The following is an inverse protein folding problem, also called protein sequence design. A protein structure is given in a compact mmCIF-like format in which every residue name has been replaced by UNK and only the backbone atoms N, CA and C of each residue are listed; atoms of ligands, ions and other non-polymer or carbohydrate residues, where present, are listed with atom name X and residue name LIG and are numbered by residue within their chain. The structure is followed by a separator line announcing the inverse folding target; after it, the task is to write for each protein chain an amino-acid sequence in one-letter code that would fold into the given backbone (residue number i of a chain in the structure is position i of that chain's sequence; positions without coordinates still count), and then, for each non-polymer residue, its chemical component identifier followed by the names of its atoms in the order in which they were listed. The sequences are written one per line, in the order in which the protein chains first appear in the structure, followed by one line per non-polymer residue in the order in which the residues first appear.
data_IF_344669476986
#
_entry.id   IF_344669476986
#
_cell.length_a   1.000
_cell.length_b   1.000
_cell.length_c   1.000
_cell.angle_alpha   90.00
_cell.angle_beta   90.00
_cell.angle_gamma   90.00
#
_symmetry.space_group_name_H-M   'P 1'
#
loop_
_entity.id
_entity.type
_entity.pdbx_description
1 polymer ?
#
# COMPACT_ATOMS: atom_id res chain seq x y z
N UNK A 1 23.57 9.44 -12.42
CA UNK A 1 22.36 9.01 -12.65
C UNK A 1 21.85 8.29 -11.78
N UNK A 2 22.22 7.16 -10.83
CA UNK A 2 21.73 6.59 -9.57
C UNK A 2 21.78 7.61 -8.41
N UNK A 3 22.61 8.44 -8.13
CA UNK A 3 23.23 9.33 -6.73
C UNK A 3 22.07 10.60 -7.08
N UNK A 4 21.69 11.56 -8.28
CA UNK A 4 20.85 12.21 -8.81
C UNK A 4 19.72 12.12 -8.40
N UNK A 5 18.80 10.88 -9.01
CA UNK A 5 18.04 10.04 -8.78
C UNK A 5 17.41 9.77 -7.16
N UNK A 6 18.43 9.18 -6.80
CA UNK A 6 18.37 9.09 -5.06
C UNK A 6 18.85 10.21 -4.42
N UNK A 7 18.97 11.34 -4.44
CA UNK A 7 19.24 12.74 -3.57
C UNK A 7 17.80 13.25 -4.24
N UNK A 8 17.09 13.14 -5.25
CA UNK A 8 16.17 13.93 -5.75
C UNK A 8 14.64 13.07 -4.81
N UNK A 9 15.07 12.20 -5.35
CA UNK A 9 13.92 10.70 -4.52
C UNK A 9 13.86 11.23 -2.65
N UNK A 10 15.05 11.32 -2.30
CA UNK A 10 14.83 11.83 -0.31
C UNK A 10 14.59 13.21 -0.31
N UNK A 11 15.28 13.94 -0.97
CA UNK A 11 14.46 15.45 -1.06
C UNK A 11 13.20 15.44 -1.33
N UNK A 12 12.43 15.06 -2.36
CA UNK A 12 10.95 15.13 -2.57
C UNK A 12 10.40 14.66 -1.34
N UNK A 13 10.86 13.07 -0.59
CA UNK A 13 10.47 12.25 0.77
C UNK A 13 10.39 13.35 1.94
N UNK A 14 11.40 13.98 1.66
CA UNK A 14 11.46 14.85 3.12
C UNK A 14 10.75 16.16 3.15
N UNK A 15 10.31 16.50 1.62
CA UNK A 15 9.71 18.03 1.43
C UNK A 15 8.48 17.59 1.76
N UNK A 16 8.11 15.97 1.39
CA UNK A 16 6.38 15.66 1.40
C UNK A 16 6.08 15.57 2.79
N UNK A 17 7.19 14.26 3.75
CA UNK A 17 6.98 14.81 5.29
C UNK A 17 7.21 15.55 5.59
N UNK A 18 7.84 16.56 5.99
CA UNK A 18 7.60 18.11 6.31
C UNK A 18 6.18 18.78 6.07
N UNK A 19 6.14 18.90 4.74
CA UNK A 19 4.10 19.46 5.10
C UNK A 19 3.30 18.25 5.51
N UNK A 20 3.46 17.36 5.46
CA UNK A 20 2.44 16.19 6.19
C UNK A 20 2.00 16.86 7.62
N UNK A 21 3.61 16.82 8.07
CA UNK A 21 3.76 16.57 9.62
C UNK A 21 2.77 17.40 10.43
N UNK A 22 2.77 18.89 10.41
CA UNK A 22 1.76 19.71 11.14
C UNK A 22 0.71 19.14 10.88
N UNK A 23 -0.14 18.61 9.94
CA UNK A 23 -1.24 18.11 9.78
C UNK A 23 -1.65 16.65 10.72
N UNK A 24 -0.66 15.79 10.16
CA UNK A 24 -0.47 14.74 10.95
C UNK A 24 -0.77 14.83 12.46
N UNK A 25 0.47 15.47 12.93
CA UNK A 25 0.41 16.32 14.75
C UNK A 25 -0.76 16.45 14.65
N UNK A 26 -1.74 17.52 14.65
CA UNK A 26 -3.10 18.13 15.03
C UNK A 26 -4.50 17.15 14.70
N UNK A 27 -4.39 16.03 13.85
CA UNK A 27 -5.34 15.29 13.67
C UNK A 27 -5.47 13.73 13.78
N UNK A 28 -4.07 13.25 13.69
CA UNK A 28 -3.60 12.07 13.49
C UNK A 28 -2.98 11.71 14.04
N UNK A 29 -2.32 11.88 15.79
CA UNK A 29 -1.54 11.87 16.45
C UNK A 29 -0.95 10.06 16.54
N UNK A 30 -1.64 9.34 16.32
CA UNK A 30 -1.57 7.84 16.37
C UNK A 30 -0.98 7.37 15.80
N UNK A 31 -0.60 8.05 14.67
CA UNK A 31 -0.25 7.85 12.91
C UNK A 31 1.34 7.62 13.31
N UNK A 32 1.80 9.31 13.94
CA UNK A 32 3.06 9.57 14.05
C UNK A 32 3.87 9.00 14.98
N UNK A 33 2.87 8.39 15.95
CA UNK A 33 3.61 7.65 17.08
C UNK A 33 3.71 5.68 16.76
N UNK A 34 3.07 5.40 15.37
CA UNK A 34 3.54 4.02 14.99
C UNK A 34 4.81 4.46 13.97
N UNK A 35 4.78 5.60 13.32
CA UNK A 35 6.24 6.42 12.67
C UNK A 35 7.40 6.18 13.44
N UNK A 36 7.23 7.12 13.99
CA UNK A 36 8.41 7.37 15.27
C UNK A 36 8.81 6.14 15.56
N UNK A 37 8.25 5.24 16.48
CA UNK A 37 8.43 4.00 17.06
C UNK A 37 9.16 3.14 15.94
N UNK A 38 8.66 3.35 14.81
CA UNK A 38 9.28 2.77 13.50
C UNK A 38 10.99 2.64 13.27
N UNK A 39 10.97 3.94 13.19
CA UNK A 39 12.13 4.55 13.09
C UNK A 39 13.02 4.91 14.25
N UNK A 40 12.70 4.63 15.52
CA UNK A 40 13.52 4.40 16.86
C UNK A 40 13.53 3.09 16.96
N UNK A 41 13.30 2.16 15.62
CA UNK A 41 13.68 0.46 16.11
C UNK A 41 12.66 0.01 17.22
N UNK A 42 11.65 0.17 17.58
CA UNK A 42 11.25 -0.43 18.59
C UNK A 42 9.93 -1.04 17.46
N UNK A 43 10.62 -2.08 16.98
CA UNK A 43 9.88 -2.98 15.78
C UNK A 43 8.91 -4.17 16.83
N UNK A 44 9.13 -4.34 17.61
CA UNK A 44 8.15 -5.15 18.85
C UNK A 44 6.87 -4.39 19.20
N UNK A 45 6.54 -3.59 18.66
CA UNK A 45 5.21 -2.94 19.68
C UNK A 45 4.06 -3.67 19.05
N UNK A 46 3.01 -4.33 19.78
CA UNK A 46 1.94 -4.68 19.24
C UNK A 46 1.02 -3.10 18.59
N UNK A 47 1.03 -2.19 18.59
CA UNK A 47 0.88 -0.89 17.73
C UNK A 47 0.87 -1.67 16.20
N UNK A 48 2.32 -1.62 15.38
CA UNK A 48 3.08 -1.65 14.91
C UNK A 48 2.92 -3.30 13.96
N UNK A 49 2.82 -4.60 14.69
CA UNK A 49 2.07 -5.54 14.59
C UNK A 49 0.39 -5.26 13.98
N UNK A 50 -0.06 -4.69 14.39
CA UNK A 50 -1.94 -4.10 14.33
C UNK A 50 -1.39 -4.15 12.69
N UNK A 51 -0.74 -2.63 12.74
CA UNK A 51 -0.79 -1.63 11.55
C UNK A 51 -0.26 -3.06 10.34
N UNK A 52 1.00 -3.66 10.17
CA UNK A 52 1.14 -4.19 9.49
C UNK A 52 -0.19 -5.37 8.82
N UNK A 53 -0.51 -6.06 10.55
CA UNK A 53 -1.77 -6.37 9.67
C UNK A 53 -2.97 -6.09 8.92
N UNK A 54 -3.35 -5.25 9.25
CA UNK A 54 -4.13 -4.17 8.62
C UNK A 54 -3.68 -3.85 6.77
N UNK A 55 -2.10 -3.60 6.72
CA UNK A 55 -1.57 -3.47 6.04
C UNK A 55 -1.88 -4.85 4.63
N UNK A 56 -1.78 -5.93 5.61
CA UNK A 56 -1.89 -6.82 4.55
C UNK A 56 -3.41 -7.36 4.15
N UNK A 57 -4.32 -7.13 5.16
CA UNK A 57 -5.22 -7.13 4.84
C UNK A 57 -6.10 -6.59 3.25
N UNK A 58 -5.42 -4.79 3.26
CA UNK A 58 -5.63 -4.43 2.73
C UNK A 58 -5.09 -4.48 1.18
N UNK A 59 -3.57 -4.93 1.00
CA UNK A 59 -3.12 -5.08 -0.06
C UNK A 59 -4.06 -6.56 -0.86
N UNK A 60 -4.19 -7.31 0.44
CA UNK A 60 -5.01 -8.09 -0.11
C UNK A 60 -5.74 -8.15 -0.69
N UNK A 61 -7.06 -7.32 -0.54
CA UNK A 61 -8.25 -7.16 -1.27
C UNK A 61 -8.32 -5.92 -2.50
N UNK A 62 -7.07 -4.93 -2.47
CA UNK A 62 -6.85 -4.45 -3.48
C UNK A 62 -6.66 -5.61 -4.88
N UNK A 63 -5.42 -6.51 -4.36
CA UNK A 63 -5.40 -7.51 -5.48
C UNK A 63 -6.37 -8.10 -5.71
N UNK A 64 -7.17 -8.39 -5.05
CA UNK A 64 -8.14 -9.53 -5.25
C UNK A 64 -9.93 -8.73 -6.17
N UNK A 65 -9.81 -7.61 -5.88
CA UNK A 65 -10.59 -6.63 -6.84
C UNK A 65 -9.86 -6.51 -7.53
N UNK A 66 -8.40 -6.20 -7.72
CA UNK A 66 -8.09 -6.27 -9.05
C UNK A 66 -7.69 -7.00 -10.18
N UNK A 67 -7.85 -8.29 -9.76
CA UNK A 67 -7.63 -9.72 -10.69
C UNK A 67 -9.15 -10.06 -11.00
N UNK A 68 -10.20 -9.57 -10.22
CA UNK A 68 -11.50 -10.01 -9.82
C UNK A 68 -11.46 -9.04 -11.79
N UNK A 69 -11.57 -7.80 -11.50
CA UNK A 69 -11.69 -6.65 -12.79
C UNK A 69 -11.09 -7.34 -13.91
N UNK A 70 -9.80 -7.98 -13.71
CA UNK A 70 -9.25 -8.27 -14.79
C UNK A 70 -9.36 -9.35 -15.43
N UNK A 71 -10.34 -10.70 -14.83
CA UNK A 71 -10.79 -11.70 -15.34
C UNK A 71 -11.39 -11.12 -16.15
N UNK A 72 -12.33 -10.01 -15.72
CA UNK A 72 -13.93 -9.51 -16.45
C UNK A 72 -13.67 -9.35 -17.84
N UNK A 73 -12.39 -8.01 -17.72
CA UNK A 73 -11.80 -7.49 -18.65
C UNK A 73 -11.50 -8.48 -19.98
N UNK A 74 -10.76 -9.71 -19.40
CA UNK A 74 -10.12 -10.78 -20.34
C UNK A 74 -11.28 -11.30 -21.18
N UNK A 75 -12.57 -11.56 -20.30
CA UNK A 75 -13.97 -12.21 -20.93
C UNK A 75 -14.47 -11.30 -22.18
N UNK A 76 -14.06 -9.88 -21.86
CA UNK A 76 -14.50 -8.83 -22.59
C UNK A 76 -13.67 -8.83 -23.92
N UNK A 77 -12.63 -9.67 -24.08
CA UNK A 77 -11.94 -9.60 -25.57
C UNK A 77 -10.40 -8.41 -25.51
N UNK A 78 -10.59 -8.33 -23.92
CA UNK A 78 -8.92 -6.92 -23.74
C UNK A 78 -7.93 -8.12 -24.15
N UNK A 79 -6.52 -7.15 -24.60
CA UNK A 79 -5.51 -7.50 -24.60
C UNK A 79 -5.22 -8.48 -23.05
N UNK A 80 -4.27 -9.33 -23.52
CA UNK A 80 -3.73 -9.80 -22.07
C UNK A 80 -2.71 -9.08 -21.51
N UNK A 81 -2.73 -8.66 -20.06
CA UNK A 81 -1.98 -7.71 -19.37
C UNK A 81 -0.45 -8.37 -19.60
N UNK A 82 0.59 -8.58 -20.02
CA UNK A 82 2.03 -9.35 -19.30
C UNK A 82 2.39 -8.47 -18.38
N UNK A 83 2.85 -8.96 -17.40
CA UNK A 83 3.65 -8.46 -16.05
C UNK A 83 4.95 -7.82 -16.70
N UNK A 84 5.40 -6.81 -15.54
CA UNK A 84 7.06 -6.13 -15.87
C UNK A 84 8.03 -7.00 -16.65
N UNK A 85 8.32 -7.01 -17.89
CA UNK A 85 9.29 -7.49 -18.44
C UNK A 85 10.79 -7.09 -17.55
N UNK A 86 10.70 -6.33 -16.69
CA UNK A 86 11.93 -6.51 -15.80
C UNK A 86 11.95 -8.19 -15.04
N UNK A 87 11.04 -8.58 -14.47
CA UNK A 87 11.46 -10.04 -13.66
C UNK A 87 11.61 -11.48 -14.47
N UNK A 88 11.62 -10.79 -15.76
CA UNK A 88 12.26 -11.78 -16.82
C UNK A 88 14.25 -11.85 -17.20
N UNK A 89 14.33 -10.45 -16.18
CA UNK A 89 15.81 -10.60 -16.99
C UNK A 89 16.90 -10.81 -15.22
N UNK A 90 16.29 -11.60 -14.57
CA UNK A 90 17.10 -12.38 -13.62
C UNK A 90 17.37 -11.85 -11.89
N UNK A 91 17.99 -12.39 -11.40
CA UNK A 91 17.93 -12.33 -9.60
C UNK A 91 18.44 -10.95 -9.44
N UNK A 92 19.45 -10.63 -9.97
CA UNK A 92 20.05 -9.08 -9.52
C UNK A 92 19.43 -8.13 -9.96
N UNK A 93 18.73 -8.10 -11.20
CA UNK A 93 17.47 -7.29 -11.35
C UNK A 93 16.18 -7.07 -10.79
N UNK A 94 15.97 -8.38 -9.64
CA UNK A 94 14.75 -7.99 -8.87
C UNK A 94 15.08 -7.74 -7.83
N UNK A 95 16.71 -7.98 -6.95
CA UNK A 95 16.62 -7.27 -5.74
C UNK A 95 16.54 -5.33 -6.42
N UNK A 96 17.34 -5.30 -7.49
CA UNK A 96 17.04 -3.46 -8.15
C UNK A 96 15.65 -3.91 -8.17
N UNK A 97 14.44 -4.08 -8.67
CA UNK A 97 13.05 -4.08 -8.70
C UNK A 97 12.77 -3.96 -7.43
N UNK A 98 13.33 -4.42 -6.00
CA UNK A 98 12.59 -4.44 -4.88
C UNK A 98 12.81 -3.37 -4.23
N UNK A 99 14.04 -3.07 -4.21
CA UNK A 99 15.00 -1.60 -3.76
C UNK A 99 13.80 -0.43 -4.69
N UNK A 100 13.15 -0.25 -5.83
CA UNK A 100 12.44 0.77 -6.56
C UNK A 100 11.44 0.97 -6.11
N UNK A 101 10.86 -0.67 -6.00
CA UNK A 101 9.27 -0.87 -5.44
C UNK A 101 8.74 -0.24 -4.23
N UNK A 102 10.15 -1.04 -3.08
CA UNK A 102 9.86 -0.03 -2.12
C UNK A 102 9.86 1.53 -1.70
N UNK A 103 11.11 2.26 -2.51
CA UNK A 103 11.33 3.66 -2.56
C UNK A 103 9.81 4.03 -3.13
N UNK A 104 8.97 3.79 -4.34
CA UNK A 104 8.10 3.85 -4.97
C UNK A 104 6.70 3.83 -4.27
N UNK A 105 6.64 3.05 -3.62
CA UNK A 105 5.49 2.54 -2.52
C UNK A 105 5.28 3.78 -1.62
N UNK A 106 6.62 4.01 -0.72
CA UNK A 106 6.08 5.17 0.48
C UNK A 106 6.07 6.19 -0.40
N UNK A 107 6.54 6.69 -1.77
CA UNK A 107 6.34 8.20 -2.21
C UNK A 107 4.83 8.06 -2.49
N UNK A 108 4.72 6.95 -3.22
CA UNK A 108 3.14 6.93 -3.07
C UNK A 108 1.91 7.02 -2.32
N UNK A 109 2.40 6.40 -1.05
CA UNK A 109 1.86 6.72 0.24
C UNK A 109 1.50 8.27 0.66
N UNK A 110 3.26 8.56 0.88
CA UNK A 110 3.02 10.22 1.22
C UNK A 110 2.07 11.11 -0.05
N UNK A 111 1.93 10.80 -0.99
CA UNK A 111 1.49 11.83 -2.38
C UNK A 111 0.11 11.49 -1.55
N UNK A 112 -0.56 9.57 -1.75
CA UNK A 112 -1.42 9.37 -1.46
C UNK A 112 -2.66 10.93 -0.25
N UNK A 113 -1.79 10.54 0.72
CA UNK A 113 -1.40 10.79 2.09
C UNK A 113 -1.83 12.73 1.81
N UNK A 114 -0.81 13.76 1.02
CA UNK A 114 -1.16 14.72 0.92
C UNK A 114 -2.23 14.76 -0.26
N UNK A 115 -2.37 14.58 -0.93
CA UNK A 115 -3.41 14.92 -1.98
C UNK A 115 -4.80 14.71 -0.75
N UNK A 116 -4.87 13.80 0.09
CA UNK A 116 -6.21 13.54 0.77
C UNK A 116 -6.21 14.74 1.73
N UNK A 117 -4.88 14.81 2.11
CA UNK A 117 -4.75 16.21 3.09
C UNK A 117 -5.52 17.46 2.91
N UNK A 118 -5.04 17.58 1.55
CA UNK A 118 -4.75 18.83 0.84
C UNK A 118 -6.38 19.25 0.24
N UNK A 119 -7.25 18.17 -0.21
CA UNK A 119 -8.73 17.92 -0.61
C UNK A 119 -9.18 18.06 1.04
N UNK A 120 -9.17 17.78 1.85
CA UNK A 120 -9.55 17.78 3.43
C UNK A 120 -9.40 19.45 3.49
N UNK A 121 -7.97 20.30 3.53
CA UNK A 121 -8.23 21.45 3.80
C UNK A 121 -9.21 22.49 2.23
N UNK A 122 -8.88 22.07 1.34
CA UNK A 122 -9.71 23.04 0.32
C UNK A 122 -11.30 22.42 0.86
N UNK A 123 -11.63 21.12 0.91
CA UNK A 123 -13.51 21.05 0.87
C UNK A 123 -13.87 20.72 2.24
N UNK A 124 -12.66 21.50 3.21
CA UNK A 124 -13.26 21.10 4.63
C UNK A 124 -14.15 20.22 5.64
N UNK A 125 -15.04 19.38 4.85
CA UNK A 125 -15.54 18.14 5.04
C UNK A 125 -15.19 16.81 4.29
N UNK A 126 -14.85 15.88 5.49
CA UNK A 126 -13.90 14.55 5.55
C UNK A 126 -15.00 13.99 4.24
N UNK A 127 -16.00 14.04 4.26
CA UNK A 127 -16.80 13.09 3.23
C UNK A 127 -16.43 13.33 1.89
N UNK A 128 -16.28 14.60 1.65
CA UNK A 128 -16.39 15.39 0.15
C UNK A 128 -14.84 14.73 0.09
N UNK A 129 -14.05 15.34 0.71
CA UNK A 129 -12.31 15.17 0.33
C UNK A 129 -12.35 13.57 0.01
N UNK A 130 -13.04 12.48 0.62
CA UNK A 130 -12.88 11.37 0.36
C UNK A 130 -13.38 10.94 -0.97
N UNK A 131 -14.61 11.28 -1.35
CA UNK A 131 -15.36 11.74 -2.25
C UNK A 131 -13.91 12.21 -3.87
N UNK A 132 -13.92 13.07 -3.51
CA UNK A 132 -12.97 14.20 -4.41
C UNK A 132 -11.62 13.38 -4.40
N UNK A 133 -11.13 12.73 -3.55
CA UNK A 133 -9.87 11.21 -3.27
C UNK A 133 -10.29 10.50 -4.54
N UNK A 134 -11.04 9.96 -4.58
CA UNK A 134 -11.59 8.67 -4.96
C UNK A 134 -11.75 9.08 -7.10
N UNK A 135 -12.18 10.30 -7.03
CA UNK A 135 -12.67 10.88 -8.32
C UNK A 135 -11.50 10.95 -8.99
N UNK A 136 -10.95 11.96 -8.53
CA UNK A 136 -9.37 12.67 -8.72
C UNK A 136 -8.35 11.27 -9.34
N UNK A 137 -8.13 10.11 -8.20
CA UNK A 137 -7.10 8.71 -9.09
C UNK A 137 -8.28 8.07 -9.79
N UNK A 138 -9.74 7.22 -9.51
CA UNK A 138 -10.11 6.70 -10.46
C UNK A 138 -10.40 7.21 -12.18
N UNK A 139 -10.41 8.59 -12.16
CA UNK A 139 -10.68 9.59 -13.73
C UNK A 139 -9.65 9.25 -14.15
N UNK A 140 -8.64 9.54 -14.06
CA UNK A 140 -7.50 9.49 -15.64
C UNK A 140 -7.40 7.50 -15.67
N UNK A 141 -7.44 6.84 -15.04
CA UNK A 141 -7.63 5.19 -15.03
C UNK A 141 -8.84 4.73 -16.16
N UNK A 142 -10.13 5.56 -15.56
CA UNK A 142 -11.18 4.96 -16.24
C UNK A 142 -11.48 5.74 -18.17
N UNK A 143 -10.31 7.12 -18.18
CA UNK A 143 -10.28 7.62 -19.47
C UNK A 143 -9.81 7.39 -20.01
N UNK A 144 -8.31 6.42 -19.38
CA UNK A 144 -7.39 5.38 -20.49
C UNK A 144 -7.54 3.80 -20.79
N UNK A 145 -9.43 3.51 -20.52
CA UNK A 145 -9.78 2.77 -20.63
C UNK A 145 -10.38 1.86 -21.62
N UNK A 146 -10.62 0.99 -22.49
CA UNK A 146 -11.06 0.31 -23.63
C UNK A 146 -12.47 0.15 -23.37
N UNK A 147 -12.94 -0.55 -21.96
CA UNK A 147 -13.82 -0.46 -20.89
C UNK A 147 -14.69 0.51 -20.48
N UNK A 148 -14.68 1.28 -20.30
CA UNK A 148 -14.58 2.59 -18.91
C UNK A 148 -15.72 1.62 -17.68
N UNK A 149 -17.23 1.72 -18.17
CA UNK A 149 -17.89 1.09 -17.21
C UNK A 149 -17.26 -0.54 -16.63
N UNK A 150 -16.73 -1.04 -17.00
CA UNK A 150 -16.33 -2.24 -16.00
C UNK A 150 -14.93 -1.89 -15.41
N UNK A 151 -14.28 -0.83 -15.87
CA UNK A 151 -12.94 -0.23 -14.88
C UNK A 151 -13.37 0.77 -14.11
N UNK A 152 -14.69 1.12 -13.98
CA UNK A 152 -15.23 2.36 -12.83
C UNK A 152 -15.08 1.71 -12.17
N UNK A 153 -16.14 0.47 -11.58
CA UNK A 153 -16.39 0.07 -10.57
C UNK A 153 -15.33 -0.43 -9.50
N UNK A 154 -14.44 -0.80 -9.98
CA UNK A 154 -13.02 -1.90 -10.11
C UNK A 154 -12.12 -0.63 -8.90
N UNK A 155 -11.92 0.41 -9.44
CA UNK A 155 -11.11 1.49 -9.30
C UNK A 155 -12.03 2.29 -8.06
N UNK A 156 -13.58 2.36 -8.02
CA UNK A 156 -14.23 3.05 -7.25
C UNK A 156 -13.90 2.48 -5.82
N UNK A 157 -13.65 1.15 -5.93
CA UNK A 157 -14.01 0.03 -4.83
C UNK A 157 -12.07 0.17 -3.94
N UNK A 158 -11.16 -0.18 -5.19
CA UNK A 158 -9.96 0.10 -4.81
C UNK A 158 -9.73 1.38 -3.83
N UNK A 159 -9.98 2.64 -4.34
CA UNK A 159 -9.97 4.17 -4.09
C UNK A 159 -10.58 4.18 -2.48
N UNK A 160 -11.33 3.80 -2.68
CA UNK A 160 -12.84 3.76 -1.28
C UNK A 160 -11.95 3.20 -0.09
N UNK A 161 -11.54 1.70 -0.67
CA UNK A 161 -11.21 0.86 0.87
C UNK A 161 -9.54 1.97 1.00
N UNK A 162 -8.55 2.52 -0.15
CA UNK A 162 -7.33 3.07 0.40
C UNK A 162 -7.90 4.27 1.25
N UNK A 163 -8.84 5.21 0.75
CA UNK A 163 -9.33 5.95 1.55
C UNK A 163 -9.69 6.31 3.27
N UNK A 164 -10.75 4.69 2.94
CA UNK A 164 -11.31 4.45 4.47
C UNK A 164 -10.23 3.69 4.92
N UNK A 165 -8.86 3.57 4.48
CA UNK A 165 -7.72 2.74 5.47
C UNK A 165 -6.71 3.97 6.21
N UNK A 166 -6.60 5.00 5.23
CA UNK A 166 -5.88 6.52 5.81
C UNK A 166 -6.69 6.70 6.83
N UNK A 167 -8.04 7.22 6.93
CA UNK A 167 -8.94 7.67 7.72
C UNK A 167 -8.85 6.78 9.03
N UNK A 168 -8.11 5.16 9.05
CA UNK A 168 -8.76 4.70 9.91
C UNK A 168 -7.64 3.69 10.64
N UNK A 169 -6.57 3.66 9.81
CA UNK A 169 -5.45 2.74 9.97
C UNK A 169 -4.38 3.34 9.83
N UNK A 170 -4.27 4.44 9.38
CA UNK A 170 -3.06 5.55 9.46
C UNK A 170 -2.15 4.72 7.80
N UNK A 171 -0.94 6.13 7.92
CA UNK A 171 -0.02 5.90 6.80
C UNK A 171 1.03 4.33 6.65
N UNK A 172 1.10 3.80 8.42
CA UNK A 172 2.22 2.18 7.81
C UNK A 172 1.17 1.69 7.35
N UNK A 173 -0.27 1.36 7.62
CA UNK A 173 -0.99 0.53 7.17
C UNK A 173 -1.24 0.47 5.42
N UNK A 174 -1.31 1.50 5.20
CA UNK A 174 -1.13 2.10 3.76
C UNK A 174 -0.40 1.80 2.82
N UNK A 175 0.78 2.44 3.68
CA UNK A 175 2.14 1.60 2.62
C UNK A 175 2.54 0.24 2.51
N UNK A 176 2.31 -0.52 3.57
CA UNK A 176 2.23 -2.23 3.53
C UNK A 176 1.65 -2.77 2.75
N UNK A 177 0.01 -2.12 2.56
CA UNK A 177 -0.65 -2.49 1.47
C UNK A 177 -0.18 -2.13 0.32
N UNK A 178 0.19 -0.88 -0.13
CA UNK A 178 0.62 -0.26 -1.75
C UNK A 178 2.11 -0.93 -1.87
N UNK A 179 3.06 -1.05 -0.93
CA UNK A 179 4.03 -2.27 -1.21
C UNK A 179 3.61 -3.51 -1.46
N UNK A 180 2.28 -4.28 -0.81
CA UNK A 180 2.37 -5.40 -1.46
C UNK A 180 1.50 -5.45 -2.83
N UNK A 181 0.65 -4.65 -3.01
CA UNK A 181 -0.15 -4.22 -4.56
C UNK A 181 1.15 -4.22 -5.21
N UNK A 182 1.77 -3.72 -5.06
CA UNK A 182 2.79 -2.65 -6.11
C UNK A 182 3.48 -4.28 -6.71
N UNK A 183 4.24 -4.65 -5.35
CA UNK A 183 5.33 -6.47 -5.71
C UNK A 183 3.96 -7.20 -6.15
N UNK A 184 2.92 -7.73 -5.74
CA UNK A 184 2.55 -8.58 -6.40
C UNK A 184 1.59 -8.56 -7.59
N UNK A 185 1.15 -7.15 -7.64
CA UNK A 185 0.50 -6.90 -9.22
C UNK A 185 1.31 -6.31 -10.23
N UNK A 186 2.74 -6.44 -9.92
CA UNK A 186 3.60 -6.51 -11.06
C UNK A 186 4.45 -7.71 -11.38
N UNK A 187 3.89 -8.83 -10.76
CA UNK A 187 4.62 -9.35 -10.64
C UNK A 187 3.80 -10.68 -11.79
N UNK A 188 4.34 -11.19 -12.84
CA UNK A 188 3.65 -12.16 -14.23
C UNK A 188 3.24 -13.56 -13.03
N UNK A 189 1.42 -13.41 -13.43
CA UNK A 189 1.33 -14.44 -12.36
C UNK A 189 1.13 -16.05 -13.13
N UNK A 190 1.66 -16.60 -13.29
CA UNK A 190 2.00 -18.24 -13.55
C UNK A 190 1.64 -19.32 -13.11
N UNK A 191 0.50 -20.20 -13.43
CA UNK A 191 0.29 -21.47 -12.65
C UNK A 191 1.54 -22.24 -13.13
N UNK A 192 2.18 -22.02 -13.94
CA UNK A 192 2.67 -23.34 -14.61
C UNK A 192 4.31 -23.22 -13.40
N UNK A 193 4.66 -24.01 -12.46
CA UNK A 193 5.43 -24.02 -10.92
C UNK A 193 6.61 -24.44 -12.05
N UNK A 194 6.93 -25.05 -13.18
CA UNK A 194 8.45 -25.16 -13.59
C UNK A 194 9.03 -23.87 -14.61
N UNK A 195 8.21 -22.72 -14.42
CA UNK A 195 8.91 -21.57 -14.91
C UNK A 195 10.15 -20.95 -14.20
N UNK A 196 11.47 -20.47 -14.34
CA UNK A 196 11.59 -20.48 -13.50
C UNK A 196 11.58 -18.51 -12.63
N UNK A 197 10.74 -17.87 -13.20
CA UNK A 197 10.29 -16.94 -11.88
C UNK A 197 9.09 -17.09 -11.13
N UNK A 198 8.43 -18.69 -11.37
CA UNK A 198 7.60 -18.90 -10.26
C UNK A 198 7.86 -18.76 -8.87
N UNK A 199 9.39 -18.92 -8.71
CA UNK A 199 10.12 -19.34 -7.39
C UNK A 199 9.68 -17.71 -6.96
N UNK A 200 9.74 -16.77 -7.67
CA UNK A 200 10.05 -15.14 -6.94
C UNK A 200 8.73 -14.85 -6.88
N UNK A 201 7.54 -14.97 -7.75
CA UNK A 201 6.51 -15.23 -7.27
C UNK A 201 6.03 -15.86 -5.51
N UNK A 202 6.57 -16.72 -5.57
CA UNK A 202 6.05 -17.45 -4.32
C UNK A 202 6.79 -17.16 -3.30
N UNK A 203 8.03 -16.62 -3.58
CA UNK A 203 8.79 -15.73 -2.23
C UNK A 203 8.11 -14.40 -1.96
N UNK A 204 7.51 -13.79 -2.94
CA UNK A 204 6.85 -12.45 -2.44
C UNK A 204 5.45 -12.94 -1.88
N UNK A 205 4.91 -13.54 -2.12
CA UNK A 205 3.65 -14.32 -1.24
C UNK A 205 4.30 -14.68 0.02
N UNK A 206 5.11 -15.83 -0.36
CA UNK A 206 5.92 -15.94 1.26
C UNK A 206 6.26 -14.69 2.15
N UNK A 207 7.01 -13.80 1.88
CA UNK A 207 6.71 -12.49 2.36
C UNK A 207 5.68 -12.12 3.41
N UNK A 208 4.82 -11.82 2.48
CA UNK A 208 3.59 -11.23 2.94
C UNK A 208 3.12 -11.88 3.29
N UNK A 209 2.64 -13.06 3.35
CA UNK A 209 2.86 -14.23 4.87
C UNK A 209 3.26 -14.86 6.30
N UNK A 210 4.92 -14.12 6.52
CA UNK A 210 5.44 -14.48 6.97
C UNK A 210 5.13 -13.18 7.59
N UNK A 211 5.22 -11.71 7.15
CA UNK A 211 4.42 -10.74 7.43
C UNK A 211 3.16 -10.64 8.71
N UNK A 212 2.19 -11.07 7.85
CA UNK A 212 1.13 -11.15 7.89
C UNK A 212 0.78 -11.81 9.30
N UNK A 213 1.87 -13.44 9.66
CA UNK A 213 1.85 -14.29 10.99
C UNK A 213 2.82 -13.81 11.86
N UNK A 214 3.70 -12.72 11.30
CA UNK A 214 4.64 -12.22 12.67
C UNK A 214 3.56 -10.91 12.60
N UNK A 215 2.56 -10.17 11.63
CA UNK A 215 2.16 -9.22 12.82
C UNK A 215 1.08 -10.05 13.80
N UNK A 216 -0.01 -11.09 13.52
CA UNK A 216 -0.68 -11.53 14.33
C UNK A 216 -0.08 -11.95 15.48
N UNK A 217 1.48 -12.62 15.40
CA UNK A 217 2.02 -12.88 16.77
C UNK A 217 2.08 -11.79 17.55
N UNK A 218 2.90 -10.51 17.00
CA UNK A 218 2.94 -9.73 17.65
C UNK A 218 2.06 -8.67 18.33
N UNK A 219 0.76 -8.28 17.56
CA UNK A 219 -0.52 -8.34 18.06
C UNK A 219 -0.98 -9.41 19.21
N UNK A 220 -0.95 -10.01 19.34
CA UNK A 220 -1.97 -11.15 20.13
C UNK A 220 -0.11 -10.94 21.84
N UNK A 221 1.08 -10.51 21.45
CA UNK A 221 1.73 -10.61 22.73
C UNK A 221 1.76 -9.17 23.01
N UNK A 222 0.75 -8.09 22.76
CA UNK A 222 0.61 -6.94 23.42
C UNK A 222 -1.10 -7.26 24.40
N UNK A 223 -1.72 -8.26 24.32
CA UNK A 223 -3.03 -8.71 24.73
C UNK A 223 -2.73 -8.92 26.67
N UNK A 224 -1.35 -8.54 26.70
CA UNK A 224 -1.45 -8.89 28.04
C UNK A 224 -1.64 -7.83 29.37
N UNK A 225 -1.61 -6.60 28.77
CA UNK A 225 -1.79 -5.44 29.50
C UNK A 225 -3.28 -5.21 30.40
N UNK A 226 -3.80 -5.91 30.05
CA UNK A 226 -5.30 -5.69 30.76
C UNK A 226 -5.61 -6.78 31.36
N UNK A 227 -4.79 -7.43 32.21
CA UNK A 227 -5.07 -8.14 33.74
C UNK A 227 -4.16 -8.01 34.43
N UNK A 228 -4.33 -6.72 35.39
CA UNK A 228 -4.45 -6.43 36.93
C UNK A 228 -5.26 -5.20 37.73
N UNK A 229 -6.52 -5.48 37.64
CA UNK A 229 -7.10 -4.43 38.78
C UNK A 229 -6.68 -4.21 39.83
N UNK A 230 -6.50 -2.93 40.35
CA UNK A 230 -5.89 -2.85 41.80
C UNK A 230 -7.40 -2.81 42.44
N UNK A 231 -8.07 -3.48 42.46
CA UNK A 231 -8.28 -4.02 43.97
C UNK A 231 -8.57 -5.20 44.21
N UNK A 232 -8.22 -5.77 45.02
CA UNK A 232 -8.18 -7.43 45.45
C UNK A 232 -7.18 -7.16 46.66
#
# INVERSE_FOLDING_TARGET
MALSTGLFMAAVMYVLYMALEPYVRRHWPQTIISWSRLLSGKVRDPLIGRDVLFGVLLGTSWIVTYMVGFVFRQRAGNSPQFGGTEFLLGTRQLLGSWSTNVMGSVLGTLMFFLVLVLLRVLLRNRWLAAIGFVILYTAPKVLSADYPWLVLPVWVVIYGIAAFAVVRFGVVSLAIGILMANLLLNLPYTSDFSMWFAAHALFSVLVFAALAGWGAYTSMAGGQLWKEDPFA
#
